data_IF_754749101419
#
_entry.id   IF_754749101419
#
_cell.length_a   1.000
_cell.length_b   1.000
_cell.length_c   1.000
_cell.angle_alpha   90.00
_cell.angle_beta   90.00
_cell.angle_gamma   90.00
#
_symmetry.space_group_name_H-M   'P 1'
#
loop_
_entity.id
_entity.type
_entity.pdbx_description
1 polymer ?
#
# COMPACT_ATOMS: atom_id res chain seq x y z
N UNK A 1 6.67 -2.27 -12.03
CA UNK A 1 5.41 -2.67 -11.70
C UNK A 1 5.90 -2.27 -10.04
N UNK A 2 6.82 -3.00 -9.22
CA UNK A 2 7.06 -2.22 -7.98
C UNK A 2 6.82 -0.65 -7.24
N UNK A 3 7.52 -0.39 -8.39
CA UNK A 3 7.31 0.98 -8.17
C UNK A 3 5.75 1.88 -7.96
N UNK A 4 5.02 1.39 -8.67
CA UNK A 4 3.52 1.50 -8.89
C UNK A 4 2.94 0.86 -7.73
N UNK A 5 2.80 0.02 -7.08
CA UNK A 5 2.54 -0.76 -5.91
C UNK A 5 3.30 0.08 -4.71
N UNK A 6 4.40 0.46 -4.67
CA UNK A 6 5.09 1.44 -4.17
C UNK A 6 4.12 2.91 -3.60
N UNK A 7 3.81 3.65 -4.78
CA UNK A 7 3.36 4.66 -5.01
C UNK A 7 2.05 4.41 -4.47
N UNK A 8 1.40 3.55 -4.64
CA UNK A 8 0.00 3.45 -4.26
C UNK A 8 -0.07 3.35 -2.77
N UNK A 9 0.69 2.26 -2.31
CA UNK A 9 0.55 2.07 -0.99
C UNK A 9 1.38 3.36 0.10
N UNK A 10 1.94 4.45 -0.23
CA UNK A 10 2.67 5.62 -0.08
C UNK A 10 1.13 6.52 0.47
N UNK A 11 0.37 6.09 -1.29
CA UNK A 11 -0.53 7.32 -1.49
C UNK A 11 -1.64 6.93 0.13
N UNK A 12 -1.95 5.73 0.33
CA UNK A 12 -2.60 5.08 0.79
C UNK A 12 -2.29 5.00 2.60
N UNK A 13 -0.96 5.14 2.74
CA UNK A 13 -0.39 5.00 4.08
C UNK A 13 0.13 6.14 4.31
N UNK A 14 -0.22 7.65 4.06
CA UNK A 14 0.87 8.53 4.13
C UNK A 14 1.62 8.77 5.48
N UNK A 15 2.42 10.06 5.34
CA UNK A 15 3.36 10.35 6.87
C UNK A 15 2.21 11.51 7.24
N UNK A 16 2.12 11.30 8.76
CA UNK A 16 1.06 11.83 9.73
C UNK A 16 2.20 12.70 10.86
N UNK A 17 1.35 13.29 11.49
CA UNK A 17 2.60 14.18 12.62
C UNK A 17 2.80 13.28 13.72
N UNK A 18 1.93 12.07 14.18
CA UNK A 18 1.80 11.77 14.93
C UNK A 18 2.87 10.07 14.79
N UNK A 19 2.51 9.33 13.44
CA UNK A 19 2.43 8.47 12.81
C UNK A 19 3.74 8.21 11.70
N UNK A 20 4.65 7.57 11.42
CA UNK A 20 5.69 7.46 10.54
C UNK A 20 4.63 6.93 9.19
N UNK A 21 5.29 7.05 8.38
CA UNK A 21 4.78 6.86 6.52
C UNK A 21 5.13 5.77 6.52
N UNK A 22 4.39 4.60 5.54
CA UNK A 22 5.26 3.59 4.92
C UNK A 22 6.22 3.94 4.33
N UNK A 23 6.54 5.10 3.55
CA UNK A 23 7.83 5.43 2.83
C UNK A 23 8.77 5.22 3.79
N UNK A 24 8.38 5.50 5.51
CA UNK A 24 9.70 5.69 5.99
C UNK A 24 10.46 4.27 6.99
N UNK A 25 9.38 3.34 6.49
CA UNK A 25 9.81 1.56 6.85
C UNK A 25 10.70 1.26 5.42
N UNK A 26 11.18 0.39 6.19
CA UNK A 26 11.58 -1.04 5.31
C UNK A 26 10.67 -0.61 3.87
N UNK A 27 10.02 -0.91 2.84
CA UNK A 27 8.94 -0.95 2.31
C UNK A 27 9.61 -1.55 0.57
N UNK A 28 10.97 -1.25 0.78
CA UNK A 28 11.37 -1.52 -0.64
C UNK A 28 12.07 -3.40 -0.05
N UNK A 29 12.42 -3.21 0.75
CA UNK A 29 12.76 -5.22 1.39
C UNK A 29 12.10 -5.89 1.20
N UNK A 30 10.64 -4.51 1.98
CA UNK A 30 9.58 -5.83 2.36
C UNK A 30 8.99 -6.50 1.09
N UNK A 31 8.97 -5.15 -0.13
CA UNK A 31 8.64 -5.31 -1.45
C UNK A 31 8.99 -6.17 -2.22
N UNK A 32 10.70 -6.43 -2.41
CA UNK A 32 11.14 -8.15 -2.66
C UNK A 32 10.99 -9.08 -1.98
N UNK A 33 10.92 -9.11 -0.91
CA UNK A 33 10.37 -10.35 0.09
C UNK A 33 9.15 -10.49 -0.43
N UNK A 34 8.21 -9.80 -0.30
CA UNK A 34 7.12 -10.04 -0.92
C UNK A 34 7.18 -10.96 -2.35
N UNK A 35 7.18 -10.44 -2.70
CA UNK A 35 7.42 -10.58 -4.38
C UNK A 35 8.52 -12.10 -4.71
N UNK A 36 9.27 -12.26 -3.81
CA UNK A 36 9.82 -13.71 -3.98
C UNK A 36 9.16 -15.16 -3.33
N UNK A 37 8.35 -14.79 -2.15
CA UNK A 37 7.51 -15.16 -1.09
C UNK A 37 6.26 -15.36 -1.38
N UNK A 38 5.70 -14.51 -2.48
CA UNK A 38 4.23 -14.71 -2.99
C UNK A 38 3.75 -15.47 -3.85
N UNK A 39 2.67 -16.14 -4.00
CA UNK A 39 2.24 -17.18 -5.13
C UNK A 39 1.78 -15.68 -6.27
N UNK A 40 2.02 -16.39 -7.68
CA UNK A 40 1.65 -15.63 -8.90
C UNK A 40 0.57 -14.54 -8.92
N UNK A 41 -0.72 -15.22 -8.17
CA UNK A 41 -1.77 -14.39 -7.95
C UNK A 41 -2.08 -13.85 -7.29
N UNK A 42 -1.97 -13.78 -6.08
CA UNK A 42 -1.06 -12.56 -5.05
C UNK A 42 -0.76 -11.09 -5.87
N UNK A 43 0.25 -11.26 -6.37
CA UNK A 43 1.30 -10.72 -6.63
C UNK A 43 0.47 -10.07 -8.41
N UNK A 44 -0.38 -10.56 -8.92
CA UNK A 44 -0.89 -10.14 -10.42
C UNK A 44 -1.81 -9.21 -9.33
N UNK A 45 -2.74 -9.96 -7.93
CA UNK A 45 -4.07 -9.26 -7.63
C UNK A 45 -3.18 -7.71 -6.76
N UNK A 46 -1.97 -7.30 -6.40
CA UNK A 46 -1.57 -6.27 -5.88
C UNK A 46 -0.87 -5.64 -7.24
N UNK A 47 -0.75 -5.98 -8.13
CA UNK A 47 -0.32 -5.36 -9.13
C UNK A 47 -1.81 -4.88 -10.03
N UNK A 48 -2.78 -5.25 -10.23
CA UNK A 48 -4.07 -5.17 -10.79
C UNK A 48 -4.41 -3.61 -9.96
N UNK A 49 -4.17 -4.19 -8.61
CA UNK A 49 -4.74 -3.31 -7.30
C UNK A 49 -4.44 -1.56 -7.59
N UNK A 50 -2.66 -1.59 -7.48
CA UNK A 50 -1.88 -0.63 -7.95
C UNK A 50 -2.54 0.48 -9.27
N UNK A 51 -2.39 -0.78 -10.31
CA UNK A 51 -3.40 -0.40 -11.50
C UNK A 51 -4.09 0.38 -11.26
N UNK A 52 -5.36 -0.29 -10.64
CA UNK A 52 -6.62 0.30 -10.43
C UNK A 52 -6.78 1.80 -10.32
N UNK A 53 -6.03 1.67 -8.96
CA UNK A 53 -5.74 3.15 -8.07
C UNK A 53 -5.26 4.10 -9.12
N UNK A 54 -4.14 4.12 -9.89
CA UNK A 54 -3.57 5.04 -10.74
C UNK A 54 -4.89 5.13 -12.03
N UNK A 55 -5.60 4.06 -12.26
CA UNK A 55 -6.90 4.48 -13.06
C UNK A 55 -8.25 5.68 -12.97
N UNK A 56 -8.21 5.24 -11.53
CA UNK A 56 -9.57 5.31 -11.10
C UNK A 56 -9.76 6.92 -10.80
N UNK A 57 -8.68 7.71 -10.79
CA UNK A 57 -9.15 9.40 -10.36
C UNK A 57 -9.94 9.92 -11.86
N UNK A 58 -10.00 9.05 -12.84
CA UNK A 58 -10.98 9.72 -13.82
C UNK A 58 -12.71 9.91 -13.17
N UNK A 59 -13.01 8.43 -12.20
CA UNK A 59 -14.27 8.40 -11.77
C UNK A 59 -14.38 9.00 -10.53
N UNK A 60 -13.60 9.12 -9.81
CA UNK A 60 -12.88 9.47 -8.44
C UNK A 60 -13.00 10.77 -8.43
N UNK A 61 -12.00 11.57 -8.54
CA UNK A 61 -12.04 12.96 -8.34
C UNK A 61 -12.43 13.90 -10.16
N UNK A 62 -12.65 13.12 -11.01
CA UNK A 62 -12.98 13.56 -12.33
C UNK A 62 -11.87 14.45 -13.06
N UNK A 63 -10.66 13.64 -12.65
CA UNK A 63 -9.62 14.58 -13.18
C UNK A 63 -8.85 13.41 -14.04
N UNK A 64 -8.95 13.99 -15.46
CA UNK A 64 -8.54 12.72 -16.11
C UNK A 64 -6.70 12.78 -16.58
N UNK A 65 -6.47 12.93 -15.47
CA UNK A 65 -5.07 12.30 -14.96
C UNK A 65 -4.52 11.29 -14.08
N UNK A 66 -3.46 10.32 -14.49
CA UNK A 66 -3.19 9.26 -13.85
C UNK A 66 -2.79 9.68 -12.30
N UNK A 67 -3.04 8.78 -10.95
CA UNK A 67 -2.75 9.08 -9.83
C UNK A 67 -1.65 9.70 -9.70
N UNK A 68 -0.38 10.01 -10.51
CA UNK A 68 0.84 10.24 -9.65
C UNK A 68 1.18 11.33 -10.34
N UNK A 69 -0.08 12.13 -11.25
CA UNK A 69 0.42 13.58 -11.17
C UNK A 69 -0.84 14.40 -10.87
N UNK A 70 -1.60 13.66 -9.76
CA UNK A 70 -2.64 14.58 -8.60
C UNK A 70 -1.68 15.30 -7.49
N UNK A 71 -1.74 16.68 -7.70
CA UNK A 71 -1.72 17.30 -6.13
C UNK A 71 -1.76 16.17 -5.32
N UNK A 72 -0.76 16.56 -4.19
CA UNK A 72 -1.57 15.82 -2.43
C UNK A 72 -2.44 15.96 -2.11
N UNK A 73 -3.22 17.26 -2.28
CA UNK A 73 -4.57 17.17 -1.95
C UNK A 73 -5.98 16.66 -2.51
N UNK A 74 -5.63 16.66 -3.68
CA UNK A 74 -6.55 15.35 -4.87
C UNK A 74 -6.10 13.83 -4.78
N UNK A 75 -5.03 13.64 -4.62
CA UNK A 75 -4.57 12.32 -4.01
C UNK A 75 -4.96 11.69 -2.68
N UNK A 76 -5.11 12.43 -1.99
CA UNK A 76 -5.49 11.92 -0.38
C UNK A 76 -6.94 12.09 -0.45
N UNK A 77 -7.69 12.95 -1.43
CA UNK A 77 -9.28 12.64 -1.61
C UNK A 77 -9.66 11.57 -2.49
N UNK A 78 -8.99 11.18 -3.65
CA UNK A 78 -8.87 10.19 -4.43
C UNK A 78 -9.36 8.91 -3.89
N UNK A 79 -7.98 8.86 -2.80
CA UNK A 79 -7.16 7.69 -2.36
C UNK A 79 -8.51 7.39 -0.97
N UNK A 80 -9.38 8.39 -0.78
CA UNK A 80 -10.77 8.19 0.51
C UNK A 80 -11.56 7.98 -0.75
N UNK A 81 -11.90 7.91 -1.10
CA UNK A 81 -13.46 8.16 -2.31
C UNK A 81 -12.76 6.47 -3.01
N UNK A 82 -12.03 6.29 -3.39
CA UNK A 82 -11.56 4.40 -3.74
C UNK A 82 -11.72 3.70 -2.83
N UNK A 83 -10.77 4.06 -1.43
CA UNK A 83 -10.87 2.89 -0.36
C UNK A 83 -12.28 2.68 0.00
N UNK A 84 -13.26 3.96 -0.12
CA UNK A 84 -14.89 4.00 0.52
C UNK A 84 -15.58 3.91 -0.59
N UNK A 85 -15.39 3.05 -2.11
CA UNK A 85 -16.23 2.70 -2.69
C UNK A 85 -17.41 1.71 -2.53
N UNK A 86 -18.42 2.10 -3.07
CA UNK A 86 -19.15 1.60 -3.44
C UNK A 86 -19.41 0.11 -4.26
N UNK A 87 -18.06 0.25 -5.15
CA UNK A 87 -17.85 -1.16 -6.34
C UNK A 87 -17.25 -1.83 -5.40
N UNK A 88 -17.58 -3.40 -5.03
CA UNK A 88 -17.21 -4.17 -4.36
C UNK A 88 -15.66 -4.61 -4.99
N UNK A 89 -15.63 -4.55 -6.10
CA UNK A 89 -14.17 -4.90 -6.96
C UNK A 89 -13.48 -4.30 -6.64
N UNK A 90 -13.78 -2.89 -7.03
CA UNK A 90 -12.75 -1.56 -6.86
C UNK A 90 -11.86 -1.71 -5.37
N UNK A 91 -12.93 -1.56 -4.55
CA UNK A 91 -12.97 -1.65 -3.05
C UNK A 91 -11.83 -2.93 -2.24
N UNK A 92 -12.42 -3.78 -3.19
CA UNK A 92 -11.40 -5.16 -2.68
C UNK A 92 -9.83 -5.48 -3.24
N UNK A 93 -9.90 -4.89 -4.64
CA UNK A 93 -8.79 -4.69 -5.68
C UNK A 93 -7.56 -3.65 -4.39
N UNK A 94 -8.29 -2.63 -4.66
CA UNK A 94 -7.52 -1.71 -3.68
C UNK A 94 -7.23 -2.07 -2.33
N UNK A 95 -8.13 -2.95 -1.49
CA UNK A 95 -7.70 -3.31 -0.21
C UNK A 95 -6.41 -3.90 0.15
N UNK A 96 -6.50 -4.96 -1.22
CA UNK A 96 -5.16 -5.82 -1.01
C UNK A 96 -4.15 -5.28 -0.88
N UNK A 97 -3.97 -4.11 -1.94
CA UNK A 97 -2.64 -2.99 -1.74
C UNK A 97 -2.85 -2.47 -0.01
N UNK A 98 -3.80 -1.71 0.54
CA UNK A 98 -3.51 -1.60 1.72
C UNK A 98 -3.40 -2.15 2.89
N UNK A 99 -3.93 -3.66 2.71
CA UNK A 99 -3.88 -4.37 3.60
C UNK A 99 -2.32 -4.81 3.73
N UNK A 100 -1.52 -5.15 2.72
CA UNK A 100 0.29 -5.64 2.39
C UNK A 100 1.03 -4.34 2.76
N UNK A 101 0.14 -3.05 2.50
CA UNK A 101 1.18 -1.86 2.83
C UNK A 101 0.55 -1.72 4.53
N UNK A 102 -0.50 -2.59 5.30
CA UNK A 102 -0.54 -2.55 6.78
C UNK A 102 0.23 -3.49 7.46
N UNK A 103 0.71 -4.24 6.89
CA UNK A 103 1.35 -5.36 6.84
C UNK A 103 2.80 -5.15 6.99
N UNK A 104 3.42 -4.33 6.24
CA UNK A 104 4.70 -3.82 6.11
C UNK A 104 5.21 -2.92 7.24
N UNK A 105 3.69 -1.64 7.03
CA UNK A 105 3.87 -0.96 8.16
C UNK A 105 3.79 -1.35 10.02
N UNK A 106 3.14 -2.16 10.35
CA UNK A 106 2.86 -2.80 11.37
C UNK A 106 4.31 -3.76 12.01
N UNK A 107 5.04 -4.11 10.97
CA UNK A 107 6.12 -4.89 11.06
C UNK A 107 7.33 -4.04 11.44
N UNK A 108 7.17 -2.73 11.49
CA UNK A 108 8.05 -1.76 11.65
C UNK A 108 8.51 -1.70 12.70
N UNK A 109 9.71 -1.64 13.44
CA UNK A 109 9.89 -1.60 15.06
C UNK A 109 9.86 -0.23 15.61
N UNK A 110 10.05 1.22 14.58
CA UNK A 110 9.49 2.53 15.37
C UNK A 110 7.76 2.57 15.23
N UNK A 111 7.02 2.20 14.41
CA UNK A 111 5.65 2.10 14.60
C UNK A 111 5.21 0.77 15.35
N UNK A 112 5.76 -0.05 15.95
CA UNK A 112 5.22 -0.85 17.34
C UNK A 112 5.93 0.02 18.40
N UNK A 113 6.89 0.54 18.66
CA UNK A 113 7.58 1.26 19.53
C UNK A 113 6.34 2.76 20.21
N UNK A 114 5.37 2.73 18.64
CA UNK A 114 4.64 3.91 19.25
C UNK A 114 3.12 3.52 19.79
N UNK A 115 3.22 2.05 19.88
CA UNK A 115 1.59 1.44 20.71
C UNK A 115 2.15 0.49 21.46
N UNK A 116 3.41 0.56 21.72
CA UNK A 116 4.22 -0.45 23.18
C UNK A 116 4.12 -1.94 23.23
N UNK A 117 4.61 -1.90 21.46
CA UNK A 117 4.39 -3.41 21.39
C UNK A 117 6.13 -3.70 20.63
N UNK A 118 5.97 -4.95 20.66
CA UNK A 118 7.60 -5.71 21.25
C UNK A 118 8.11 -5.73 19.72
N UNK A 119 9.13 -5.25 19.05
CA UNK A 119 9.32 -5.61 17.63
C UNK A 119 9.64 -7.30 17.83
N UNK A 120 9.07 -7.24 16.46
CA UNK A 120 9.91 -8.78 15.86
C UNK A 120 11.03 -9.42 15.96
N UNK A 121 10.63 -10.50 16.41
CA UNK A 121 11.75 -11.37 16.26
C UNK A 121 12.46 -11.58 14.76
N UNK A 122 13.98 -11.88 14.90
CA UNK A 122 14.39 -12.01 13.15
C UNK A 122 13.46 -13.41 12.63
N UNK A 123 13.43 -12.63 11.28
CA UNK A 123 12.70 -13.94 10.65
C UNK A 123 13.28 -14.85 10.08
N UNK A 124 13.08 -16.22 10.71
CA UNK A 124 13.61 -17.78 10.31
C UNK A 124 14.08 -18.07 8.73
N UNK A 125 12.92 -17.31 7.39
CA UNK A 125 13.57 -17.26 6.37
C UNK A 125 12.65 -18.54 6.03
N UNK A 126 11.99 -19.52 6.87
CA UNK A 126 11.91 -20.81 6.55
C UNK A 126 10.39 -21.43 5.76
N UNK A 127 9.84 -20.06 5.55
CA UNK A 127 8.25 -20.56 4.90
C UNK A 127 8.20 -21.09 3.48
N UNK A 128 9.03 -20.66 2.95
CA UNK A 128 9.13 -21.92 1.41
C UNK A 128 10.46 -22.91 1.46
N UNK A 129 11.28 -22.93 2.26
CA UNK A 129 12.36 -23.74 2.13
C UNK A 129 11.65 -25.24 2.67
#
# INVERSE_FOLDING_TARGET
>A
MIWLIKFAMCAMMPRTEKLPGIGDTDLDGFLRRLRRDSDFLYWLGLALGAWLFAVTPLFTVWVPLPAFFLPKKLLDRHTERVLSSRIYLIRQAVFLVRLSAGMCWGADPTVRAKFAMSPYGTDPGTFRS
#
